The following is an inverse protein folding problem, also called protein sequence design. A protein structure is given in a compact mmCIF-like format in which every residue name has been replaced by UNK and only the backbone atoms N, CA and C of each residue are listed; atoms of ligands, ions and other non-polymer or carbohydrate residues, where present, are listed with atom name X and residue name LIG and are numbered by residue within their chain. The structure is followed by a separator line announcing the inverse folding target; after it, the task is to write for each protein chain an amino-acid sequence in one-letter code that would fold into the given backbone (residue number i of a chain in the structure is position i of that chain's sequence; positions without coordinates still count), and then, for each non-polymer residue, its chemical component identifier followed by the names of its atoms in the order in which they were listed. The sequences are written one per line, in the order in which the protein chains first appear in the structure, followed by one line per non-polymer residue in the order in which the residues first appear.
data_IF_357779962688
#
_entry.id   IF_357779962688
#
_cell.length_a   1.000
_cell.length_b   1.000
_cell.length_c   1.000
_cell.angle_alpha   90.00
_cell.angle_beta   90.00
_cell.angle_gamma   90.00
#
_symmetry.space_group_name_H-M   'P 1'
#
loop_
_entity.id
_entity.type
_entity.pdbx_description
1 polymer ?
#
# COMPACT_ATOMS: atom_id res chain seq x y z
N UNK A 1 19.14 7.76 -10.91
CA UNK A 1 19.86 7.72 -12.32
C UNK A 1 19.15 7.02 -13.49
N UNK A 2 18.86 8.43 -14.37
CA UNK A 2 17.92 6.88 -15.64
C UNK A 2 18.95 5.58 -16.12
N UNK A 3 18.70 4.36 -16.40
CA UNK A 3 19.05 3.74 -16.94
C UNK A 3 19.33 3.59 -17.99
N UNK A 4 20.48 3.05 -18.62
CA UNK A 4 20.44 3.02 -19.99
C UNK A 4 19.45 2.17 -20.66
N UNK A 5 19.18 2.12 -21.77
CA UNK A 5 18.76 1.43 -22.28
C UNK A 5 18.66 -0.24 -22.20
N UNK A 6 19.92 -0.83 -22.44
CA UNK A 6 19.98 -1.89 -22.29
C UNK A 6 20.34 -2.52 -21.09
N UNK A 7 20.11 -2.05 -19.96
CA UNK A 7 20.49 -1.97 -18.58
C UNK A 7 18.79 -2.29 -17.85
N UNK A 8 17.72 -2.12 -18.38
CA UNK A 8 16.08 -1.67 -18.33
C UNK A 8 16.05 -2.61 -17.66
N UNK A 9 16.16 -4.33 -18.09
CA UNK A 9 16.45 -5.42 -17.78
C UNK A 9 17.02 -6.08 -17.02
N UNK A 10 18.42 -5.70 -16.47
CA UNK A 10 18.93 -5.55 -15.11
C UNK A 10 18.68 -5.51 -14.29
N UNK A 11 18.74 -6.88 -12.87
CA UNK A 11 18.67 -6.19 -11.62
C UNK A 11 19.31 -5.37 -10.59
N UNK A 12 18.66 -4.64 -9.93
CA UNK A 12 18.76 -3.45 -9.29
C UNK A 12 20.09 -4.20 -8.88
N UNK A 13 20.90 -3.40 -8.59
CA UNK A 13 22.28 -3.65 -7.32
C UNK A 13 21.79 -4.09 -5.88
N UNK A 14 20.72 -3.16 -5.56
CA UNK A 14 20.12 -3.62 -4.17
C UNK A 14 19.20 -5.04 -4.36
N UNK A 15 18.84 -5.60 -5.48
CA UNK A 15 18.55 -6.82 -5.50
C UNK A 15 18.82 -8.18 -6.05
N UNK A 16 20.04 -7.53 -6.72
CA UNK A 16 20.97 -8.40 -7.10
C UNK A 16 21.79 -9.17 -6.09
N UNK A 17 22.51 -8.29 -5.21
CA UNK A 17 22.95 -7.95 -3.65
C UNK A 17 24.84 -7.82 -4.08
N UNK A 18 24.43 -7.31 -5.13
CA UNK A 18 25.68 -6.24 -5.67
C UNK A 18 25.74 -4.82 -4.20
N UNK A 19 24.73 -4.39 -3.73
CA UNK A 19 24.76 -3.58 -3.04
C UNK A 19 24.61 -3.82 -1.50
N UNK A 20 25.56 -5.12 -0.77
CA UNK A 20 25.33 -5.81 0.41
C UNK A 20 24.08 -6.01 1.09
N UNK A 21 23.53 -6.33 0.33
CA UNK A 21 21.91 -6.82 0.69
C UNK A 21 21.94 -7.94 0.01
N UNK A 22 21.09 -8.91 1.46
CA UNK A 22 21.03 -10.32 0.35
C UNK A 22 19.55 -9.88 -0.31
N UNK A 23 21.01 -10.76 -1.45
CA UNK A 23 19.72 -10.74 -2.94
C UNK A 23 18.47 -11.59 -2.94
N UNK A 24 17.42 -11.11 -3.54
CA UNK A 24 16.03 -11.30 -4.04
C UNK A 24 16.32 -11.53 -5.77
N UNK A 25 15.39 -12.79 -5.80
CA UNK A 25 15.13 -12.90 -7.18
C UNK A 25 13.81 -12.41 -7.71
N UNK A 26 13.10 -12.24 -9.00
CA UNK A 26 12.05 -11.83 -9.19
C UNK A 26 10.66 -12.99 -8.83
N UNK A 27 11.49 -13.93 -8.70
CA UNK A 27 10.11 -15.29 -8.55
C UNK A 27 10.35 -14.94 -6.63
N UNK A 28 10.85 -14.40 -5.89
CA UNK A 28 10.58 -14.15 -4.27
C UNK A 28 9.81 -13.02 -4.20
N UNK A 29 9.62 -12.15 -4.74
CA UNK A 29 9.29 -10.98 -5.11
C UNK A 29 7.42 -11.40 -5.42
N UNK A 30 7.34 -12.17 -6.24
CA UNK A 30 6.30 -12.27 -6.78
C UNK A 30 5.74 -13.34 -5.52
N UNK A 31 6.35 -14.04 -5.33
CA UNK A 31 5.77 -15.05 -3.78
C UNK A 31 5.46 -14.21 -2.36
N UNK A 32 6.11 -12.76 -2.45
CA UNK A 32 5.98 -12.12 -1.37
C UNK A 32 4.61 -11.43 -1.89
N UNK A 33 4.03 -10.77 -2.90
CA UNK A 33 2.64 -10.57 -3.27
C UNK A 33 1.74 -11.64 -3.25
N UNK A 34 1.98 -12.77 -3.07
CA UNK A 34 0.71 -13.82 -3.22
C UNK A 34 0.23 -13.83 -2.09
N UNK A 35 0.64 -13.82 -0.95
CA UNK A 35 0.84 -13.92 0.00
C UNK A 35 -0.42 -12.73 0.67
N UNK A 36 0.29 -11.74 -0.07
CA UNK A 36 -0.87 -10.34 -0.06
C UNK A 36 -2.02 -10.04 -0.67
N UNK A 37 -2.24 -11.40 -1.49
CA UNK A 37 -3.76 -10.78 -2.46
C UNK A 37 -4.78 -10.48 -1.15
N UNK A 38 -5.91 -9.93 -2.23
CA UNK A 38 -7.10 -9.27 -1.57
C UNK A 38 -8.47 -10.41 -1.76
N UNK A 39 -8.74 -10.84 -0.92
CA UNK A 39 -10.39 -11.26 -1.41
C UNK A 39 -10.89 -10.70 -2.35
N UNK A 40 -12.00 -12.05 -2.84
CA UNK A 40 -12.68 -11.78 -3.49
C UNK A 40 -13.96 -11.06 -3.87
N UNK A 41 -14.34 -10.50 -2.48
CA UNK A 41 -15.41 -9.92 -1.83
C UNK A 41 -14.89 -8.50 -2.06
N UNK A 42 -13.63 -7.94 -1.95
CA UNK A 42 -13.40 -6.54 -2.46
C UNK A 42 -13.43 -6.20 -4.01
N UNK A 43 -14.20 -5.05 -3.77
CA UNK A 43 -14.58 -4.69 -4.69
C UNK A 43 -13.53 -4.45 -6.03
N UNK A 44 -13.82 -4.68 -7.47
CA UNK A 44 -12.59 -4.34 -8.55
C UNK A 44 -12.03 -3.20 -8.61
N UNK A 45 -12.48 -2.07 -8.39
CA UNK A 45 -11.91 -0.43 -8.57
C UNK A 45 -10.89 -1.04 -7.60
N UNK A 46 -10.98 -1.10 -6.35
CA UNK A 46 -9.69 -1.75 -5.61
C UNK A 46 -8.54 -2.37 -5.63
N UNK A 47 -9.07 -3.60 -6.33
CA UNK A 47 -8.58 -4.68 -6.61
C UNK A 47 -7.22 -4.23 -7.65
N UNK A 48 -7.78 -3.49 -8.63
CA UNK A 48 -6.85 -2.64 -9.77
C UNK A 48 -6.07 -2.00 -8.91
N UNK A 49 -6.06 -1.12 -8.27
CA UNK A 49 -5.28 -0.14 -7.37
C UNK A 49 -4.04 -0.88 -6.93
N UNK A 50 -4.50 -1.76 -5.53
CA UNK A 50 -3.86 -2.87 -5.30
C UNK A 50 -2.98 -3.80 -6.11
N UNK A 51 -3.03 -4.35 -7.18
CA UNK A 51 -2.69 -5.11 -8.32
C UNK A 51 -1.63 -3.94 -8.76
N UNK A 52 -1.71 -3.01 -9.11
CA UNK A 52 -0.63 -2.23 -9.59
C UNK A 52 0.35 -1.83 -8.63
N UNK A 53 0.29 -1.71 -7.24
CA UNK A 53 1.09 -1.76 -6.04
C UNK A 53 1.93 -2.65 -6.07
N UNK A 54 1.47 -4.18 -6.08
CA UNK A 54 1.76 -5.54 -6.37
C UNK A 54 2.92 -5.64 -7.23
N UNK A 55 2.23 -4.93 -8.66
CA UNK A 55 3.13 -5.18 -10.11
C UNK A 55 4.18 -3.49 -9.69
N UNK A 56 4.29 -2.95 -9.60
CA UNK A 56 5.17 -1.95 -8.73
C UNK A 56 6.29 -2.40 -8.28
N UNK A 57 6.04 -3.03 -7.13
CA UNK A 57 7.00 -3.89 -5.94
C UNK A 57 7.77 -4.82 -6.95
N UNK A 58 6.76 -5.88 -7.77
CA UNK A 58 7.61 -6.69 -8.20
C UNK A 58 8.59 -5.89 -9.52
N UNK A 59 8.43 -5.36 -9.83
CA UNK A 59 8.83 -4.46 -11.23
C UNK A 59 10.38 -3.26 -10.46
N UNK A 60 10.13 -3.39 -9.14
CA UNK A 60 11.09 -2.32 -8.54
C UNK A 60 12.74 -3.67 -8.42
N UNK A 61 12.36 -4.75 -8.65
CA UNK A 61 13.51 -5.72 -8.93
C UNK A 61 14.14 -5.13 -10.51
N UNK A 62 13.89 -4.63 -11.15
CA UNK A 62 14.33 -3.71 -12.03
C UNK A 62 14.78 -2.72 -11.61
N UNK A 63 14.04 -1.94 -11.14
CA UNK A 63 14.24 -0.37 -10.71
C UNK A 63 13.92 0.26 -9.32
N UNK A 64 15.03 0.13 -8.27
CA UNK A 64 14.48 0.18 -6.81
C UNK A 64 13.74 1.25 -6.19
N UNK A 65 13.65 2.81 -7.28
CA UNK A 65 13.09 3.64 -7.21
C UNK A 65 11.62 3.36 -7.47
N UNK A 66 10.99 2.51 -7.95
CA UNK A 66 9.51 1.92 -8.02
C UNK A 66 8.92 1.15 -6.62
N UNK A 67 9.53 1.24 -5.96
CA UNK A 67 9.40 0.24 -4.60
C UNK A 67 8.82 1.71 -3.23
N UNK A 68 9.38 2.78 -3.95
CA UNK A 68 9.25 3.94 -2.92
C UNK A 68 8.09 4.65 -3.44
N UNK A 69 7.91 4.41 -4.91
CA UNK A 69 6.35 4.86 -5.61
C UNK A 69 5.21 3.77 -5.10
N UNK A 70 5.63 2.58 -4.90
CA UNK A 70 4.83 1.46 -4.36
C UNK A 70 4.00 1.60 -3.39
N UNK A 71 5.17 2.35 -2.05
CA UNK A 71 4.90 2.39 -0.90
C UNK A 71 4.17 3.80 -0.58
N UNK A 72 4.23 4.74 -1.50
CA UNK A 72 3.44 5.76 -1.72
C UNK A 72 1.94 6.24 -2.29
N UNK A 73 1.74 4.83 -2.87
CA UNK A 73 0.60 4.46 -3.02
C UNK A 73 0.24 3.56 -2.58
N UNK A 74 0.21 2.77 -1.49
CA UNK A 74 -0.47 1.70 -0.12
C UNK A 74 -1.62 2.47 0.32
N UNK A 75 -1.58 3.90 0.51
CA UNK A 75 -2.03 4.78 1.84
C UNK A 75 -3.26 5.11 0.76
N UNK A 76 -3.51 5.81 -0.25
CA UNK A 76 -3.86 6.36 -1.57
C UNK A 76 -5.01 4.73 -1.51
N UNK A 77 -4.71 3.67 -1.88
CA UNK A 77 -5.50 2.57 -1.92
C UNK A 77 -6.28 2.04 -0.99
N UNK A 78 -5.64 2.68 0.75
CA UNK A 78 -6.82 2.53 1.76
C UNK A 78 -7.56 3.58 1.88
N UNK A 79 -6.81 4.57 1.43
CA UNK A 79 -8.23 5.59 1.29
C UNK A 79 -9.54 5.34 0.57
N UNK A 80 -8.90 4.50 -0.86
CA UNK A 80 -10.48 4.74 -1.68
C UNK A 80 -11.10 3.52 -1.15
N UNK A 81 -10.42 2.74 -0.14
CA UNK A 81 -10.99 1.13 0.12
C UNK A 81 -12.16 1.56 1.59
N UNK A 82 -11.57 2.65 2.35
CA UNK A 82 -12.27 3.21 2.98
C UNK A 82 -13.38 4.22 2.60
N UNK A 83 -13.17 4.78 1.27
CA UNK A 83 -14.21 6.03 0.66
C UNK A 83 -15.25 4.87 0.82
N UNK A 84 -15.06 4.17 -0.81
CA UNK A 84 -15.90 3.20 -1.43
C UNK A 84 -17.13 2.40 -0.13
N UNK A 85 -16.20 1.84 0.68
CA UNK A 85 -16.81 0.97 1.94
C UNK A 85 -17.93 1.72 2.43
N UNK A 86 -17.44 2.51 2.85
CA UNK A 86 -17.99 3.97 4.00
C UNK A 86 -19.63 4.08 2.67
N UNK A 87 -19.21 4.90 1.75
CA UNK A 87 -19.94 5.53 0.99
C UNK A 87 -21.30 4.27 0.38
N UNK A 88 -20.73 3.14 0.22
CA UNK A 88 -21.57 1.83 -0.24
C UNK A 88 -22.78 1.65 1.23
N UNK A 89 -22.28 2.05 2.44
CA UNK A 89 -23.12 1.64 3.52
C UNK A 89 -23.96 3.26 3.69
N UNK A 90 -23.74 4.00 3.07
CA UNK A 90 -24.79 5.18 2.83
C UNK A 90 -24.25 6.42 4.34
N UNK A 91 -22.56 5.59 4.26
CA UNK A 91 -22.01 7.11 5.72
C UNK A 91 -21.09 7.81 4.75
N UNK A 92 -21.63 9.20 5.45
CA UNK A 92 -21.30 10.39 4.58
C UNK A 92 -19.53 10.19 4.57
N UNK A 93 -18.37 10.67 3.62
CA UNK A 93 -17.83 10.51 3.43
C UNK A 93 -16.98 12.18 3.80
N UNK A 94 -17.47 12.99 3.98
CA UNK A 94 -17.71 14.86 3.94
C UNK A 94 -17.95 14.61 5.56
N UNK A 95 -16.71 15.71 5.60
CA UNK A 95 -17.42 16.21 7.15
C UNK A 95 -18.21 16.82 7.71
N UNK A 96 -20.02 16.64 8.37
CA UNK A 96 -20.83 17.25 8.45
C UNK A 96 -20.99 18.76 8.80
N UNK A 97 -20.00 19.27 9.87
CA UNK A 97 -19.80 20.29 10.21
C UNK A 97 -19.18 21.54 9.46
N UNK A 98 -17.97 20.89 8.24
CA UNK A 98 -17.41 22.20 7.32
C UNK A 98 -17.49 21.44 5.80
N UNK A 99 -18.43 20.52 5.42
CA UNK A 99 -18.59 20.04 3.88
C UNK A 99 -17.55 19.51 3.49
N UNK A 100 -15.96 19.51 3.94
CA UNK A 100 -15.03 18.95 3.48
C UNK A 100 -14.39 17.76 3.54
N UNK A 101 -14.35 17.16 2.82
CA UNK A 101 -13.60 15.76 2.29
C UNK A 101 -13.16 15.54 3.72
N UNK A 102 -13.08 13.99 4.52
CA UNK A 102 -12.56 13.48 5.18
C UNK A 102 -11.70 12.99 5.06
N UNK A 103 -10.14 13.29 5.33
CA UNK A 103 -9.01 12.79 5.35
C UNK A 103 -8.65 11.28 5.98
N UNK A 104 -7.83 10.10 5.49
CA UNK A 104 -7.76 9.21 6.29
C UNK A 104 -7.77 8.64 7.44
N UNK A 105 -7.03 9.51 8.22
CA UNK A 105 -7.48 9.51 9.76
C UNK A 105 -8.76 9.55 10.37
N UNK A 106 -9.76 10.46 10.18
CA UNK A 106 -10.82 10.35 9.60
C UNK A 106 -11.76 9.36 9.68
N UNK A 107 -11.59 8.79 8.01
CA UNK A 107 -11.99 7.38 7.58
C UNK A 107 -11.67 6.26 8.51
N UNK A 108 -10.42 5.93 9.15
CA UNK A 108 -10.27 4.97 9.74
C UNK A 108 -10.87 5.23 11.33
N UNK A 109 -11.12 5.97 11.67
CA UNK A 109 -11.85 6.36 13.23
C UNK A 109 -13.37 6.29 12.78
N UNK A 110 -13.90 6.70 12.13
CA UNK A 110 -15.17 6.18 11.41
C UNK A 110 -15.54 4.74 11.07
N UNK A 111 -14.51 4.36 10.27
CA UNK A 111 -14.57 2.37 10.27
C UNK A 111 -14.80 2.04 11.68
N UNK A 112 -13.40 2.32 12.37
CA UNK A 112 -13.32 1.68 13.62
C UNK A 112 -14.58 1.74 14.51
N UNK A 113 -14.99 3.02 14.80
CA UNK A 113 -16.54 3.30 15.50
C UNK A 113 -17.49 2.20 15.08
N UNK A 114 -17.49 1.97 13.61
CA UNK A 114 -18.96 0.89 13.15
C UNK A 114 -18.09 -0.14 13.24
N UNK A 115 -17.17 -0.80 13.70
CA UNK A 115 -16.44 -2.15 13.76
C UNK A 115 -16.04 -2.92 12.34
N UNK A 116 -16.19 -1.97 11.58
CA UNK A 116 -15.58 -2.66 9.91
C UNK A 116 -14.37 -2.60 10.21
N UNK A 117 -13.73 -2.46 11.07
CA UNK A 117 -12.04 -2.65 11.02
C UNK A 117 -12.20 -2.65 12.94
N UNK A 118 -11.20 -3.92 13.15
CA UNK A 118 -10.65 -4.21 15.10
C UNK A 118 -9.34 -3.55 14.84
N UNK A 119 -8.70 -3.99 14.10
CA UNK A 119 -6.71 -3.49 14.30
C UNK A 119 -6.50 -1.84 14.82
N UNK A 120 -5.80 -2.36 15.12
CA UNK A 120 -4.83 -0.89 16.21
C UNK A 120 -4.70 -0.08 14.89
N UNK A 121 -5.34 1.47 14.61
CA UNK A 121 -5.15 2.83 13.55
C UNK A 121 -3.77 3.40 13.98
N UNK A 122 -3.36 3.32 15.31
CA UNK A 122 -3.09 4.39 15.62
C UNK A 122 -1.55 5.16 15.14
N UNK A 123 -0.64 3.93 14.43
CA UNK A 123 0.35 4.16 13.68
C UNK A 123 0.06 4.44 12.05
N UNK A 124 -1.20 3.88 11.23
CA UNK A 124 -1.44 4.30 10.36
C UNK A 124 -0.67 5.46 9.59
N UNK A 125 -1.08 6.42 10.52
CA UNK A 125 -1.20 7.75 10.08
C UNK A 125 0.10 8.59 9.96
N UNK A 126 0.85 8.33 11.07
CA UNK A 126 2.23 7.94 11.20
C UNK A 126 3.03 8.07 10.23
N UNK A 127 2.68 6.32 9.86
CA UNK A 127 3.60 5.64 8.51
C UNK A 127 2.89 6.36 7.29
N UNK A 128 1.77 6.86 7.49
CA UNK A 128 1.50 7.16 6.07
C UNK A 128 1.96 8.90 5.61
N UNK A 129 2.44 9.62 6.66
CA UNK A 129 2.96 10.64 6.99
C UNK A 129 4.73 10.41 6.28
N UNK A 130 5.52 9.76 6.94
CA UNK A 130 6.80 9.40 6.92
C UNK A 130 6.90 8.62 5.28
N UNK A 131 5.81 8.00 4.73
CA UNK A 131 6.26 8.14 3.13
C UNK A 131 5.77 9.01 2.42
N UNK A 132 4.92 10.19 3.09
CA UNK A 132 4.62 11.21 1.73
C UNK A 132 5.45 12.82 2.44
N UNK A 133 5.89 12.11 2.88
CA UNK A 133 6.78 13.74 3.75
C UNK A 133 7.90 13.57 2.70
N UNK A 134 9.23 13.64 1.89
CA UNK A 134 10.09 13.78 0.97
C UNK A 134 11.53 13.15 2.42
N UNK A 135 12.05 12.23 2.20
CA UNK A 135 12.88 11.63 3.10
C UNK A 135 13.98 11.05 2.24
N UNK A 136 15.61 11.42 3.21
CA UNK A 136 16.41 10.62 2.35
C UNK A 136 16.44 9.07 2.79
N UNK A 137 15.21 8.46 3.45
CA UNK A 137 15.77 7.47 4.07
C UNK A 137 14.91 6.39 2.33
N UNK A 138 16.15 5.63 2.49
CA UNK A 138 16.10 4.17 1.20
C UNK A 138 15.44 3.26 1.88
N UNK A 139 14.23 3.34 1.30
CA UNK A 139 13.22 2.40 1.54
C UNK A 139 13.65 0.89 1.36
N UNK A 140 13.66 0.02 2.29
CA UNK A 140 13.70 -1.07 1.93
C UNK A 140 12.82 -2.63 2.01
N UNK A 141 13.02 -3.28 1.16
CA UNK A 141 11.54 -4.83 0.94
C UNK A 141 11.07 -4.67 2.59
N UNK A 142 11.74 -4.93 3.28
CA UNK A 142 10.99 -5.26 4.45
C UNK A 142 10.35 -4.47 5.26
N UNK A 143 10.48 -3.00 4.99
CA UNK A 143 10.01 -1.77 5.54
C UNK A 143 8.65 -1.83 4.61
N UNK A 144 8.71 -1.82 2.97
CA UNK A 144 7.41 -1.87 2.31
C UNK A 144 6.44 -3.34 2.78
N UNK A 145 7.39 -4.02 2.91
CA UNK A 145 6.06 -5.59 2.99
C UNK A 145 5.36 -5.12 4.55
N UNK A 146 6.02 -4.93 5.24
CA UNK A 146 5.38 -4.60 6.89
C UNK A 146 4.03 -3.63 6.47
N UNK A 147 4.55 -2.78 5.46
CA UNK A 147 3.58 -1.47 5.62
C UNK A 147 2.59 -1.87 4.42
N UNK A 148 2.66 -2.55 3.87
CA UNK A 148 1.88 -3.34 2.42
C UNK A 148 0.24 -3.98 2.75
N UNK A 149 1.42 -4.86 3.88
CA UNK A 149 0.74 -6.34 4.77
C UNK A 149 -0.34 -5.78 6.12
N UNK A 150 0.15 -4.30 6.36
CA UNK A 150 -1.03 -3.65 7.53
C UNK A 150 -2.01 -3.03 6.35
N UNK A 151 -1.61 -2.45 5.57
CA UNK A 151 -2.46 -2.08 4.35
C UNK A 151 -3.93 -3.05 3.57
N UNK A 152 -3.03 -4.02 3.41
CA UNK A 152 -3.44 -4.62 2.78
C UNK A 152 -5.02 -5.94 3.78
N UNK A 153 -4.27 -6.26 5.15
CA UNK A 153 -4.88 -6.50 6.20
C UNK A 153 -6.38 -5.35 6.83
N UNK A 154 -6.20 -4.33 6.65
CA UNK A 154 -7.11 -2.92 6.90
C UNK A 154 -8.34 -3.39 5.62
N UNK A 155 -7.94 -3.60 4.42
CA UNK A 155 -8.60 -3.90 3.05
C UNK A 155 -9.53 -4.92 3.50
N UNK A 156 -9.02 -6.05 4.18
CA UNK A 156 -9.38 -7.02 3.86
C UNK A 156 -10.53 -6.86 5.13
N UNK A 157 -10.06 -6.55 6.16
CA UNK A 157 -11.25 -6.40 7.70
C UNK A 157 -12.99 -6.00 6.86
N UNK A 158 -11.82 -4.18 6.23
CA UNK A 158 -13.29 -3.77 5.78
C UNK A 158 -14.46 -4.27 5.15
N UNK A 159 -14.19 -5.34 3.91
CA UNK A 159 -14.94 -6.13 3.37
C UNK A 159 -15.15 -7.61 3.73
N UNK A 160 -14.55 -7.86 4.42
CA UNK A 160 -14.95 -9.50 5.35
C UNK A 160 -15.46 -9.21 6.48
N UNK A 161 -16.04 -8.11 7.51
CA UNK A 161 -16.29 -7.94 8.69
C UNK A 161 -17.84 -7.62 7.98
N UNK A 162 -18.69 -8.39 8.88
CA UNK A 162 -20.30 -8.43 8.99
C UNK A 162 -20.88 -7.07 9.34
#
# INVERSE_FOLDING_TARGET
MIKAPDSLTAADPYFSGGGGFIGATLFDLHADMEKLELPRVVPDSIRRVHDAICHAYIYSYFSYDLLTIAAAQAFPCLELALRERLSGLGVPVANPKTGRTMMMSELLKLAKARNLITSDIKYVAPMRNMFAHGSDTVLNPAMFLATFDLVTGLIKELYTTA
#
